data_IF_328299702495
#
_entry.id   IF_328299702495
#
_cell.length_a   1.000
_cell.length_b   1.000
_cell.length_c   1.000
_cell.angle_alpha   90.00
_cell.angle_beta   90.00
_cell.angle_gamma   90.00
#
_symmetry.space_group_name_H-M   'P 1'
#
loop_
_entity.id
_entity.type
_entity.pdbx_description
1 polymer ?
#
# COMPACT_ATOMS: atom_id res chain seq x y z
N UNK A 1 22.96 -26.17 -8.65
CA UNK A 1 22.48 -25.51 -8.07
C UNK A 1 22.14 -24.70 -7.99
N UNK A 2 22.21 -25.07 -7.88
CA UNK A 2 22.22 -24.20 -7.30
C UNK A 2 22.28 -23.68 -7.00
N UNK A 3 22.06 -24.00 -6.81
CA UNK A 3 21.34 -23.30 -7.07
C UNK A 3 21.62 -22.52 -6.42
N UNK A 4 21.39 -22.65 -6.81
CA UNK A 4 20.99 -22.08 -7.06
C UNK A 4 20.37 -21.81 -6.54
N UNK A 5 20.09 -21.70 -6.79
CA UNK A 5 19.34 -21.13 -6.41
C UNK A 5 19.38 -20.59 -6.20
N UNK A 6 19.15 -20.26 -6.50
CA UNK A 6 18.97 -19.94 -5.91
C UNK A 6 19.05 -19.00 -5.95
N UNK A 7 18.44 -18.80 -5.47
CA UNK A 7 18.56 -17.91 -5.02
C UNK A 7 19.55 -16.74 -5.21
N UNK A 8 19.67 -16.14 -4.91
CA UNK A 8 19.41 -14.75 -5.53
C UNK A 8 19.37 -14.39 -5.56
N UNK A 9 19.06 -14.03 -5.96
CA UNK A 9 18.68 -13.08 -6.93
C UNK A 9 17.68 -12.20 -6.33
N UNK A 10 17.27 -12.06 -6.28
CA UNK A 10 15.99 -11.25 -5.64
C UNK A 10 16.26 -10.74 -4.26
N UNK A 11 17.54 -10.40 -3.86
CA UNK A 11 18.19 -10.16 -2.53
C UNK A 11 17.82 -8.68 -2.11
N UNK A 12 17.28 -7.67 -2.91
CA UNK A 12 17.09 -6.41 -2.77
C UNK A 12 16.06 -6.21 -1.90
N UNK A 13 14.98 -7.25 -1.50
CA UNK A 13 13.81 -6.86 -1.11
C UNK A 13 14.22 -7.99 0.00
N UNK A 14 14.92 -8.78 0.34
CA UNK A 14 15.54 -9.39 1.54
C UNK A 14 15.45 -8.26 2.37
N UNK A 15 16.15 -7.66 2.12
CA UNK A 15 16.45 -6.53 3.26
C UNK A 15 15.94 -5.82 4.12
N UNK A 16 14.56 -5.61 3.33
CA UNK A 16 13.37 -5.04 3.95
C UNK A 16 11.82 -6.32 4.28
N UNK A 17 12.12 -6.28 5.30
CA UNK A 17 11.35 -7.63 5.51
C UNK A 17 9.56 -7.12 5.62
N UNK A 18 9.42 -5.90 5.43
CA UNK A 18 7.98 -5.31 5.54
C UNK A 18 7.08 -5.59 3.94
N UNK A 19 8.53 -5.52 3.35
CA UNK A 19 7.90 -5.21 1.61
C UNK A 19 8.25 -6.71 0.82
N UNK A 20 7.81 -7.51 1.86
CA UNK A 20 7.83 -9.12 1.23
C UNK A 20 6.51 -9.08 -0.33
N UNK A 21 7.08 -10.24 -1.17
CA UNK A 21 6.20 -10.32 -1.96
C UNK A 21 5.42 -11.81 -1.59
N UNK A 22 3.80 -11.56 -1.72
CA UNK A 22 2.66 -12.20 -1.48
C UNK A 22 2.69 -13.30 -1.25
N UNK A 23 3.65 -14.32 -2.05
CA UNK A 23 4.11 -15.63 -2.03
C UNK A 23 4.79 -15.78 -0.17
N UNK A 24 5.69 -14.94 -0.06
CA UNK A 24 5.65 -15.28 1.10
C UNK A 24 5.01 -15.31 2.50
N UNK A 25 4.29 -14.86 2.43
CA UNK A 25 3.14 -14.77 3.41
C UNK A 25 2.49 -16.68 3.46
N UNK A 26 2.62 -17.37 3.24
CA UNK A 26 1.82 -18.43 3.16
C UNK A 26 3.12 -18.71 4.82
N UNK A 27 4.57 -18.54 5.18
CA UNK A 27 5.28 -19.22 6.24
C UNK A 27 4.95 -18.46 7.37
N UNK A 28 4.11 -17.48 7.58
CA UNK A 28 3.85 -16.83 8.49
C UNK A 28 2.62 -16.85 9.32
N UNK A 29 2.44 -16.68 10.56
CA UNK A 29 0.95 -17.03 10.86
C UNK A 29 0.22 -16.00 10.86
N UNK A 30 -1.30 -16.03 10.74
CA UNK A 30 -2.15 -14.90 10.71
C UNK A 30 -2.51 -14.72 11.70
N UNK A 31 -2.50 -13.45 12.50
CA UNK A 31 -2.51 -13.33 13.82
C UNK A 31 -3.31 -12.22 13.75
N UNK A 32 -3.47 -11.44 12.81
CA UNK A 32 -4.33 -10.68 12.24
C UNK A 32 -5.03 -10.31 11.68
N UNK A 33 -5.81 -10.92 11.56
CA UNK A 33 -6.96 -10.96 10.47
C UNK A 33 -8.06 -10.10 10.23
N UNK A 34 -8.67 -9.26 9.06
CA UNK A 34 -9.13 -7.88 9.08
C UNK A 34 -10.20 -8.54 8.75
N UNK A 35 -11.41 -8.26 9.68
CA UNK A 35 -12.64 -8.59 9.36
C UNK A 35 -13.21 -7.49 8.18
N UNK A 36 -14.60 -7.31 8.09
CA UNK A 36 -15.09 -6.46 7.08
C UNK A 36 -15.52 -5.12 7.66
N UNK A 37 -15.74 -4.88 9.24
CA UNK A 37 -15.64 -3.51 9.97
C UNK A 37 -14.03 -2.62 10.79
N UNK A 38 -12.94 -3.78 9.95
CA UNK A 38 -11.69 -3.04 10.27
C UNK A 38 -12.01 -1.67 8.98
N UNK A 39 -10.68 -0.83 9.53
CA UNK A 39 -10.77 0.17 8.69
C UNK A 39 -9.43 0.49 8.74
N UNK A 40 -9.36 1.36 7.11
CA UNK A 40 -7.80 1.89 6.89
C UNK A 40 -7.49 3.32 7.14
N UNK A 41 -6.49 3.50 7.83
CA UNK A 41 -6.34 5.36 8.22
C UNK A 41 -4.84 5.64 7.25
N UNK A 42 -5.01 6.21 6.73
CA UNK A 42 -4.13 7.26 5.95
C UNK A 42 -3.48 8.80 6.93
N UNK A 43 -2.11 8.80 7.68
CA UNK A 43 -1.75 9.19 8.01
C UNK A 43 -0.84 10.36 7.54
N UNK A 44 -1.92 11.96 6.85
CA UNK A 44 -0.21 12.36 5.86
C UNK A 44 -0.48 13.87 6.77
N UNK A 45 1.11 13.99 6.96
CA UNK A 45 1.46 15.02 7.79
C UNK A 45 0.24 15.35 8.48
N UNK A 46 -0.22 16.13 9.29
CA UNK A 46 -1.18 16.17 10.63
C UNK A 46 -2.53 15.97 10.10
N UNK A 47 -3.21 15.60 8.70
CA UNK A 47 -3.93 15.15 8.98
C UNK A 47 -4.49 13.58 8.85
N UNK A 48 -5.55 13.17 8.88
CA UNK A 48 -5.70 11.44 8.89
C UNK A 48 -7.03 11.44 7.85
N UNK A 49 -6.97 10.41 7.55
CA UNK A 49 -8.11 10.29 6.42
C UNK A 49 -8.62 8.43 6.58
N UNK A 50 -9.25 7.79 6.50
CA UNK A 50 -9.81 6.82 7.33
C UNK A 50 -10.95 6.04 6.32
N UNK A 51 -10.59 5.08 5.45
CA UNK A 51 -10.97 4.94 4.48
C UNK A 51 -11.75 2.94 4.93
N UNK A 52 -13.37 3.06 4.67
CA UNK A 52 -13.93 1.26 5.48
C UNK A 52 -12.76 0.25 3.82
N UNK A 53 -12.78 -0.96 4.72
CA UNK A 53 -12.15 -1.57 3.61
C UNK A 53 -13.05 -1.71 2.75
N UNK A 54 -12.03 -2.28 1.52
CA UNK A 54 -12.56 -2.68 0.40
C UNK A 54 -12.07 -3.93 -0.34
N UNK A 55 -12.36 -4.65 -1.16
CA UNK A 55 -11.52 -5.81 -2.00
C UNK A 55 -10.37 -5.47 -2.45
N UNK A 56 -10.48 -4.27 -3.58
CA UNK A 56 -9.79 -3.15 -3.92
C UNK A 56 -9.89 -1.57 -3.86
N UNK A 57 -8.63 -0.80 -3.30
CA UNK A 57 -8.89 0.73 -3.07
C UNK A 57 -7.94 1.11 -3.92
N UNK A 58 -8.20 1.91 -4.96
CA UNK A 58 -7.10 2.73 -5.37
C UNK A 58 -6.94 3.89 -4.69
N UNK A 59 -5.95 4.28 -4.65
CA UNK A 59 -4.59 5.61 -4.37
C UNK A 59 -4.04 6.28 -5.50
N UNK A 60 -4.86 7.65 -5.57
CA UNK A 60 -4.16 8.53 -6.28
C UNK A 60 -4.80 9.91 -6.36
N UNK A 61 -4.34 10.51 -7.86
CA UNK A 61 -5.00 11.97 -7.43
C UNK A 61 -6.13 11.91 -8.98
N UNK A 62 -7.23 12.76 -8.99
CA UNK A 62 -8.57 12.90 -9.35
C UNK A 62 -7.87 14.20 -9.92
N UNK A 63 -8.14 13.83 -11.57
CA UNK A 63 -7.46 15.19 -12.76
C UNK A 63 -8.95 15.83 -12.58
N UNK A 64 -8.59 17.16 -13.43
CA UNK A 64 -10.16 17.91 -13.24
C UNK A 64 -10.91 17.39 -14.47
N UNK A 65 -12.49 17.34 -14.57
CA UNK A 65 -13.22 16.64 -15.27
C UNK A 65 -13.38 15.13 -15.12
N UNK A 66 -12.21 14.51 -14.51
CA UNK A 66 -11.94 13.28 -14.51
C UNK A 66 -13.48 12.71 -13.10
N UNK A 67 -13.96 11.23 -13.70
CA UNK A 67 -14.87 10.86 -12.78
C UNK A 67 -14.11 10.56 -11.38
N UNK A 68 -14.31 10.71 -10.15
CA UNK A 68 -13.93 10.67 -8.72
C UNK A 68 -14.06 9.02 -8.47
N UNK A 69 -15.12 7.98 -8.83
CA UNK A 69 -15.54 6.81 -8.46
C UNK A 69 -14.53 5.80 -8.83
N UNK A 70 -13.47 6.15 -9.67
CA UNK A 70 -12.06 5.17 -9.62
C UNK A 70 -11.59 5.27 -8.35
N UNK A 71 -11.02 6.30 -8.09
CA UNK A 71 -10.24 6.59 -6.87
C UNK A 71 -10.65 6.36 -5.13
N UNK A 72 -10.44 5.44 -4.51
CA UNK A 72 -10.41 5.62 -3.03
C UNK A 72 -10.12 6.34 -2.30
N UNK A 73 -8.89 6.57 -2.70
CA UNK A 73 -8.32 7.56 -1.73
C UNK A 73 -7.44 8.87 -2.63
N UNK A 74 -8.00 10.43 -3.06
CA UNK A 74 -7.99 10.97 -3.75
C UNK A 74 -7.02 11.93 -2.56
N UNK A 75 -5.69 11.90 -3.31
CA UNK A 75 -4.47 12.48 -3.06
C UNK A 75 -4.13 13.97 -3.08
N UNK A 76 -5.38 14.02 -3.78
CA UNK A 76 -5.10 15.87 -4.62
C UNK A 76 -5.10 16.66 -3.28
N UNK A 77 -6.13 16.74 -2.01
CA UNK A 77 -5.72 17.86 -1.34
C UNK A 77 -4.75 17.75 -0.17
N UNK A 78 -3.61 16.68 -0.66
CA UNK A 78 -3.03 16.62 0.11
C UNK A 78 -1.41 16.69 -0.60
N UNK A 79 -1.53 17.66 -1.26
CA UNK A 79 -0.27 17.93 -2.41
C UNK A 79 0.08 16.96 -3.34
N UNK A 80 -1.24 16.00 -3.84
CA UNK A 80 -0.21 14.91 -4.65
C UNK A 80 -0.05 15.39 -5.93
N UNK A 81 -0.42 16.72 -6.71
CA UNK A 81 0.11 16.62 -8.07
C UNK A 81 1.83 17.56 -7.96
N UNK A 82 2.02 18.37 -6.81
CA UNK A 82 3.48 18.64 -6.65
C UNK A 82 4.25 17.60 -5.85
N UNK A 83 3.75 16.75 -5.17
CA UNK A 83 4.55 15.21 -5.40
C UNK A 83 4.74 14.28 -5.79
N UNK A 84 4.19 14.43 -7.11
CA UNK A 84 4.17 13.80 -8.42
C UNK A 84 4.04 12.58 -8.07
N UNK A 85 2.07 12.45 -7.53
CA UNK A 85 1.50 11.12 -7.48
C UNK A 85 0.89 10.97 -8.83
N UNK A 86 0.72 9.59 -9.33
CA UNK A 86 -0.15 9.54 -10.69
C UNK A 86 -1.77 9.55 -10.43
N UNK A 87 -2.24 9.80 -11.46
CA UNK A 87 -3.52 9.39 -11.09
C UNK A 87 -4.61 8.08 -10.47
N UNK A 88 -3.49 7.07 -11.33
CA UNK A 88 -3.82 5.68 -10.67
C UNK A 88 -2.70 5.21 -10.03
N UNK A 89 -2.31 5.58 -8.46
CA UNK A 89 -0.88 5.44 -8.41
C UNK A 89 -0.67 4.17 -7.91
N UNK A 90 -1.27 3.65 -7.13
CA UNK A 90 -1.43 2.07 -6.12
C UNK A 90 -2.74 1.69 -5.71
N UNK A 91 -2.43 0.23 -6.03
CA UNK A 91 -3.90 -0.44 -5.72
C UNK A 91 -3.53 -1.31 -3.86
N UNK A 92 -4.41 -0.99 -3.12
CA UNK A 92 -4.55 -2.21 -1.77
C UNK A 92 -5.48 -2.76 -2.05
N UNK A 93 -5.12 -4.66 -1.98
CA UNK A 93 -5.66 -5.22 -2.18
C UNK A 93 -6.19 -6.07 -0.82
N UNK A 94 -7.30 -6.62 -0.18
CA UNK A 94 -7.67 -7.61 0.82
C UNK A 94 -7.55 -8.39 -0.09
N UNK A 95 -7.20 -9.40 0.81
CA UNK A 95 -6.75 -10.91 0.40
C UNK A 95 -6.74 -11.98 1.59
N UNK A 96 -7.39 -13.06 1.50
CA UNK A 96 -7.45 -13.88 3.16
C UNK A 96 -7.40 -12.90 4.52
N UNK A 97 -7.67 -11.96 4.56
CA UNK A 97 -7.64 -11.51 5.58
C UNK A 97 -6.36 -10.64 5.58
N UNK A 98 -5.53 -10.45 4.75
CA UNK A 98 -3.98 -9.07 4.87
C UNK A 98 -4.40 -8.30 3.79
N UNK A 99 -3.90 -7.31 3.61
CA UNK A 99 -3.75 -6.01 2.97
C UNK A 99 -2.50 -6.36 1.84
N UNK A 100 -2.57 -6.04 1.06
CA UNK A 100 -1.81 -5.88 0.10
C UNK A 100 -1.55 -4.71 -0.98
N UNK A 101 0.01 -4.31 -1.02
CA UNK A 101 -0.33 -2.93 -1.81
C UNK A 101 0.52 -2.97 -3.37
N UNK A 102 0.32 -2.52 -4.05
CA UNK A 102 0.54 -2.62 -5.50
C UNK A 102 0.84 -1.31 -6.45
N UNK A 103 2.11 -1.31 -6.89
CA UNK A 103 2.45 0.11 -7.28
C UNK A 103 1.49 -0.16 -8.79
N UNK A 104 1.01 0.49 -9.24
CA UNK A 104 -0.02 0.83 -10.62
C UNK A 104 0.60 1.40 -12.41
N UNK A 105 2.53 1.24 -11.98
CA UNK A 105 2.79 1.63 -12.73
C UNK A 105 3.10 3.16 -12.91
N UNK A 106 3.61 3.56 -11.74
CA UNK A 106 3.36 5.06 -11.71
C UNK A 106 4.48 5.72 -11.68
N UNK A 107 4.16 7.24 -12.93
CA UNK A 107 5.26 7.39 -12.98
C UNK A 107 6.79 7.80 -12.05
N UNK A 108 6.57 8.34 -10.43
CA UNK A 108 7.47 8.37 -9.73
C UNK A 108 7.81 7.46 -8.32
N UNK A 109 6.93 6.25 -8.63
CA UNK A 109 7.25 4.73 -7.90
C UNK A 109 6.52 4.91 -6.32
N UNK A 110 6.36 3.71 -6.03
CA UNK A 110 5.65 3.60 -5.06
C UNK A 110 7.11 2.65 -3.54
N UNK A 111 6.74 3.45 -2.45
CA UNK A 111 7.75 2.63 -1.51
C UNK A 111 7.18 2.19 0.12
N UNK A 112 7.85 1.03 0.11
CA UNK A 112 7.35 0.84 1.60
C UNK A 112 8.49 0.88 2.71
N UNK A 113 8.25 1.64 3.81
CA UNK A 113 9.56 1.76 4.39
C UNK A 113 10.91 1.82 3.78
N UNK A 114 10.79 2.80 2.91
CA UNK A 114 11.95 2.78 2.19
C UNK A 114 12.35 2.21 1.12
N UNK A 115 11.69 0.79 0.72
CA UNK A 115 11.88 0.17 -0.15
C UNK A 115 11.39 0.57 -1.51
N UNK A 116 11.89 0.53 -2.10
CA UNK A 116 11.07 0.30 -3.72
C UNK A 116 10.42 -0.83 -4.50
N UNK A 117 9.04 -0.70 -4.32
CA UNK A 117 8.32 -1.84 -4.86
C UNK A 117 8.81 -1.56 -6.66
N UNK A 118 8.91 -3.02 -7.14
CA UNK A 118 8.47 -3.31 -8.10
C UNK A 118 7.09 -3.08 -8.82
N UNK A 119 6.99 -2.46 -10.24
CA UNK A 119 5.20 -2.09 -10.59
C UNK A 119 4.65 -3.42 -10.84
N UNK A 120 2.88 -3.34 -10.43
CA UNK A 120 2.44 -4.72 -10.87
C UNK A 120 2.99 -6.19 -10.06
N UNK A 121 4.03 -6.02 -8.97
CA UNK A 121 3.73 -6.96 -7.78
C UNK A 121 3.03 -6.38 -6.92
N UNK A 122 2.73 -7.78 -5.92
CA UNK A 122 2.25 -7.52 -4.79
C UNK A 122 2.54 -7.55 -3.69
N UNK A 123 2.95 -6.76 -2.66
CA UNK A 123 3.36 -6.81 -0.80
C UNK A 123 2.79 -6.78 -0.17
N UNK A 124 2.87 -7.87 1.04
CA UNK A 124 2.29 -7.37 2.25
C UNK A 124 2.21 -6.34 2.91
N UNK A 125 1.42 -4.94 3.41
CA UNK A 125 1.01 -4.34 4.01
C UNK A 125 0.84 -4.52 5.28
N UNK A 126 1.41 -3.85 6.16
CA UNK A 126 1.19 -3.85 7.49
C UNK A 126 0.88 -2.91 8.19
N UNK A 127 0.60 -3.12 9.33
CA UNK A 127 -0.45 -1.94 10.74
C UNK A 127 1.31 -1.05 10.46
N UNK A 128 1.17 0.06 10.54
CA UNK A 128 2.00 0.77 10.55
C UNK A 128 3.40 1.18 9.74
N UNK A 129 3.17 0.49 8.76
CA UNK A 129 4.12 0.71 7.41
C UNK A 129 4.04 1.97 6.98
N UNK A 130 5.27 2.83 6.39
CA UNK A 130 5.50 3.74 5.96
C UNK A 130 5.06 3.78 4.35
N UNK A 131 4.12 4.36 3.69
CA UNK A 131 4.22 4.37 2.12
C UNK A 131 4.61 5.80 2.05
N UNK A 132 5.58 6.01 0.88
CA UNK A 132 5.75 6.88 -0.06
C UNK A 132 4.79 6.75 -1.63
N UNK A 133 3.95 7.80 -1.76
CA UNK A 133 3.28 7.66 -3.15
C UNK A 133 3.89 8.74 -4.05
N UNK A 134 4.88 8.57 -4.43
CA UNK A 134 6.11 9.61 -5.45
C UNK A 134 6.64 9.80 -4.20
N UNK A 135 6.45 11.22 -3.84
CA UNK A 135 6.97 12.00 -2.57
C UNK A 135 6.32 12.57 -1.73
N UNK A 136 4.90 11.89 -1.65
CA UNK A 136 3.94 12.46 -1.00
C UNK A 136 3.93 10.86 0.47
N UNK A 137 4.26 10.93 1.79
CA UNK A 137 4.96 10.10 2.70
C UNK A 137 3.64 9.92 3.43
N UNK A 138 3.49 8.79 3.79
CA UNK A 138 1.77 8.37 4.46
C UNK A 138 2.19 7.10 5.58
N UNK A 139 1.87 7.41 6.51
CA UNK A 139 1.32 5.88 7.43
C UNK A 139 0.32 5.66 7.59
N UNK A 140 0.56 4.23 7.33
CA UNK A 140 -0.95 3.39 7.30
C UNK A 140 -0.94 2.68 8.74
N UNK A 141 -2.15 2.73 9.31
CA UNK A 141 -2.68 2.20 10.85
C UNK A 141 -3.97 1.37 9.83
N UNK A 142 -3.95 0.38 10.92
CA UNK A 142 -5.24 -0.95 10.32
C UNK A 142 -6.26 -0.27 11.92
N UNK A 143 -6.69 0.09 11.79
CA UNK A 143 -8.06 0.76 12.33
C UNK A 143 -9.34 -0.59 13.06
N UNK A 144 -9.24 -1.03 14.32
CA UNK A 144 -10.28 -2.30 14.88
C UNK A 144 -11.58 -1.37 14.90
N UNK A 145 -12.59 -1.88 15.21
CA UNK A 145 -14.27 -0.80 15.19
C UNK A 145 -14.08 -0.65 16.28
N UNK A 146 -13.75 -1.23 17.46
CA UNK A 146 -13.54 -0.54 18.84
C UNK A 146 -12.74 0.60 18.84
N UNK A 147 -11.61 0.66 17.86
CA UNK A 147 -10.70 1.87 17.97
C UNK A 147 -11.46 3.18 17.60
N UNK A 148 -12.45 2.88 17.01
CA UNK A 148 -13.55 4.36 16.10
C UNK A 148 -14.16 4.87 17.72
N UNK A 149 -14.08 4.81 18.36
CA UNK A 149 -15.04 5.31 19.22
C UNK A 149 -14.47 6.19 19.88
#
# INVERSE_FOLDING_TARGET
MSDDNEPKKETGYLNTPDARPMEDRAARPQTNILGPSWRLQFKIGEKKVTLDLQDVMIIGRTADGEDQKSISLDLGPFGAYQGGVSRQHAAITKHEGGLYIEDLGSTNGTRINGFQLTARRKYRLRDGDEVEFARLRTLIRFVKPSDDV
#
